data_IF_594036350755
#
_entry.id   IF_594036350755
#
_cell.length_a   1.000
_cell.length_b   1.000
_cell.length_c   1.000
_cell.angle_alpha   90.00
_cell.angle_beta   90.00
_cell.angle_gamma   90.00
#
_symmetry.space_group_name_H-M   'P 1'
#
loop_
_entity.id
_entity.type
_entity.pdbx_description
1 polymer ?
#
# COMPACT_ATOMS: atom_id res chain seq x y z
N UNK A 1 9.28 -26.55 -1.73
CA UNK A 1 7.73 -26.69 -1.43
C UNK A 1 7.77 -25.02 -0.79
N UNK A 2 6.96 -24.61 -2.20
CA UNK A 2 5.92 -23.19 -1.52
C UNK A 2 5.07 -23.35 -0.74
N UNK A 3 5.52 -22.77 0.59
CA UNK A 3 4.47 -22.29 1.72
C UNK A 3 3.24 -22.03 1.09
N UNK A 4 2.16 -22.53 1.47
CA UNK A 4 0.84 -22.27 1.09
C UNK A 4 0.70 -21.08 1.89
N UNK A 5 0.91 -19.75 1.45
CA UNK A 5 0.08 -18.25 2.22
C UNK A 5 -1.55 -18.34 2.08
N UNK A 6 -2.05 -18.84 3.60
CA UNK A 6 -3.85 -18.83 3.51
C UNK A 6 -3.88 -17.53 3.07
N UNK A 7 -5.33 -17.63 2.55
CA UNK A 7 -6.26 -16.56 2.45
C UNK A 7 -7.18 -15.47 3.46
N UNK A 8 -6.35 -15.52 4.55
CA UNK A 8 -7.18 -15.18 5.58
C UNK A 8 -5.93 -14.51 6.63
N UNK A 9 -6.26 -13.23 6.68
CA UNK A 9 -5.51 -12.52 7.40
C UNK A 9 -5.80 -11.34 8.19
N UNK A 10 -5.73 -10.36 8.92
CA UNK A 10 -6.22 -9.36 9.96
C UNK A 10 -6.14 -8.30 8.84
N UNK A 11 -7.34 -7.42 8.64
CA UNK A 11 -6.79 -5.84 8.41
C UNK A 11 -6.23 -5.26 9.13
N UNK A 12 -5.22 -4.00 8.93
CA UNK A 12 -4.30 -4.07 9.63
C UNK A 12 -4.86 -2.92 10.91
N UNK A 13 -4.48 -2.79 12.10
CA UNK A 13 -5.34 -1.31 12.90
C UNK A 13 -5.02 -0.01 12.23
N UNK A 14 -4.05 -0.07 11.52
CA UNK A 14 -3.48 1.44 10.37
C UNK A 14 -4.48 1.72 9.28
N UNK A 15 -5.07 0.49 8.81
CA UNK A 15 -6.13 1.04 8.01
C UNK A 15 -7.18 1.54 8.58
N UNK A 16 -7.98 0.61 9.87
CA UNK A 16 -8.68 1.65 10.34
C UNK A 16 -8.58 3.11 10.94
N UNK A 17 -7.02 3.33 11.68
CA UNK A 17 -6.54 4.49 11.79
C UNK A 17 -6.71 5.29 10.64
N UNK A 18 -6.01 5.10 9.30
CA UNK A 18 -5.98 5.50 8.15
C UNK A 18 -7.84 6.39 7.78
N UNK A 19 -8.67 5.54 7.86
CA UNK A 19 -9.73 5.71 7.56
C UNK A 19 -10.03 7.28 8.41
N UNK A 20 -10.54 6.77 9.75
CA UNK A 20 -10.50 8.09 10.45
C UNK A 20 -10.49 9.53 10.52
N UNK A 21 -8.79 9.32 10.48
CA UNK A 21 -8.06 10.39 10.17
C UNK A 21 -8.34 10.95 9.02
N UNK A 22 -8.86 10.61 7.97
CA UNK A 22 -9.23 11.29 6.56
C UNK A 22 -11.07 11.14 6.42
N UNK A 23 -11.58 10.98 8.12
CA UNK A 23 -13.04 11.46 8.21
C UNK A 23 -13.81 10.28 7.76
N UNK A 24 -13.56 9.36 7.62
CA UNK A 24 -14.72 8.12 7.13
C UNK A 24 -14.88 7.15 8.72
N UNK A 25 -15.72 6.41 8.83
CA UNK A 25 -15.96 5.64 9.94
C UNK A 25 -15.75 3.92 9.68
N UNK A 26 -15.19 3.14 9.94
CA UNK A 26 -15.41 2.24 10.17
C UNK A 26 -17.00 1.35 9.94
N UNK A 27 -18.07 1.67 10.51
CA UNK A 27 -19.11 1.47 10.02
C UNK A 27 -19.68 1.82 8.63
N UNK A 28 -19.62 2.47 7.99
CA UNK A 28 -19.82 2.94 6.46
C UNK A 28 -19.00 2.56 5.67
N UNK A 29 -18.11 2.75 5.81
CA UNK A 29 -16.68 1.38 5.06
C UNK A 29 -17.41 0.33 4.93
N UNK A 30 -17.31 -0.68 6.00
CA UNK A 30 -17.96 -1.96 6.55
C UNK A 30 -19.17 -2.46 6.07
N UNK A 31 -20.16 -1.03 5.80
CA UNK A 31 -21.70 -1.45 5.21
C UNK A 31 -21.43 -1.20 3.68
N UNK A 32 -20.92 -0.51 3.23
CA UNK A 32 -20.51 -0.80 1.73
C UNK A 32 -20.37 -1.60 1.06
N UNK A 33 -18.67 -2.01 1.75
CA UNK A 33 -18.47 -3.52 1.91
C UNK A 33 -19.17 -4.53 1.73
N UNK A 34 -19.79 -4.62 2.57
CA UNK A 34 -20.96 -5.68 2.73
C UNK A 34 -20.78 -6.74 3.97
N UNK A 35 -19.76 -6.06 4.74
CA UNK A 35 -19.35 -6.99 5.62
C UNK A 35 -19.56 -6.56 7.24
N UNK A 36 -19.74 -7.55 7.89
CA UNK A 36 -19.95 -7.31 9.25
C UNK A 36 -18.99 -6.75 10.26
N UNK A 37 -19.75 -6.02 10.69
CA UNK A 37 -19.11 -5.01 11.98
C UNK A 37 -18.45 -5.20 12.76
N UNK A 38 -18.23 -7.09 13.00
CA UNK A 38 -17.22 -7.74 13.48
C UNK A 38 -15.61 -7.88 13.04
N UNK A 39 -16.12 -7.17 11.83
CA UNK A 39 -14.29 -7.69 11.17
C UNK A 39 -13.22 -6.37 11.72
N UNK A 40 -14.02 -5.23 12.11
CA UNK A 40 -13.40 -3.93 12.66
C UNK A 40 -13.33 -4.32 14.70
N UNK A 41 -14.20 -4.73 15.27
CA UNK A 41 -14.25 -4.92 16.52
C UNK A 41 -13.85 -5.92 17.46
N UNK A 42 -14.31 -6.70 16.08
CA UNK A 42 -13.78 -8.64 16.66
C UNK A 42 -12.58 -9.61 16.85
N UNK A 43 -12.80 -10.38 18.06
CA UNK A 43 -11.41 -10.80 18.61
C UNK A 43 -10.68 -11.79 16.84
N UNK A 44 -11.62 -12.11 16.58
CA UNK A 44 -11.05 -12.73 15.18
C UNK A 44 -11.71 -12.23 13.46
N UNK A 45 -11.16 -10.90 13.80
CA UNK A 45 -10.94 -9.94 12.21
C UNK A 45 -10.08 -10.11 10.67
N UNK A 46 -10.33 -11.41 10.68
CA UNK A 46 -9.90 -12.08 9.37
C UNK A 46 -10.31 -11.63 8.39
N UNK A 47 -10.02 -11.18 7.36
CA UNK A 47 -10.82 -11.38 5.98
C UNK A 47 -9.98 -11.91 4.98
N UNK A 48 -10.46 -12.26 3.75
CA UNK A 48 -9.82 -12.99 2.49
C UNK A 48 -9.61 -11.79 1.87
N UNK A 49 -8.67 -12.20 0.38
CA UNK A 49 -8.18 -11.04 -0.39
C UNK A 49 -9.31 -10.16 -0.89
N UNK A 50 -10.54 -10.99 -1.44
CA UNK A 50 -11.71 -10.19 -1.99
C UNK A 50 -12.55 -9.70 -1.48
N UNK A 51 -12.60 -9.88 0.11
CA UNK A 51 -13.24 -8.70 1.62
C UNK A 51 -12.25 -7.72 1.75
N UNK A 52 -11.17 -7.91 1.61
CA UNK A 52 -10.16 -6.59 1.94
C UNK A 52 -9.91 -5.45 0.72
N UNK A 53 -10.10 -6.05 -0.66
CA UNK A 53 -10.56 -5.78 -1.82
C UNK A 53 -11.93 -4.68 -2.06
N UNK A 54 -12.56 -5.44 -1.40
CA UNK A 54 -13.92 -4.92 -1.05
C UNK A 54 -14.14 -3.79 -0.07
N UNK A 55 -13.28 -3.70 1.26
CA UNK A 55 -13.16 -2.86 2.19
C UNK A 55 -12.53 -1.89 1.64
N UNK A 56 -11.16 -1.98 0.36
CA UNK A 56 -10.80 -0.93 -0.23
C UNK A 56 -11.68 0.02 -1.44
N UNK A 57 -12.00 -0.91 -2.42
CA UNK A 57 -13.32 -0.04 -3.01
C UNK A 57 -14.04 0.50 -1.96
N UNK A 58 -14.80 0.66 -1.34
CA UNK A 58 -16.09 0.66 -0.08
C UNK A 58 -14.96 2.38 0.44
N UNK A 59 -13.96 1.85 0.46
CA UNK A 59 -13.27 3.63 0.79
C UNK A 59 -13.22 4.47 -0.20
N UNK A 60 -12.76 4.35 -1.55
CA UNK A 60 -12.98 5.37 -2.47
C UNK A 60 -14.88 5.94 -2.50
N UNK A 61 -15.50 4.56 -3.16
CA UNK A 61 -16.85 4.82 -2.92
C UNK A 61 -17.33 6.10 -1.97
N UNK A 62 -17.04 5.45 -0.65
CA UNK A 62 -17.89 6.27 0.42
C UNK A 62 -16.98 7.43 0.86
N UNK A 63 -15.78 8.04 0.08
CA UNK A 63 -15.15 8.93 0.22
C UNK A 63 -15.12 9.99 -1.10
N UNK A 64 -15.50 9.11 -1.86
CA UNK A 64 -15.88 10.09 -3.60
C UNK A 64 -14.07 10.78 -3.40
N UNK A 65 -13.21 10.60 -2.82
CA UNK A 65 -12.04 11.91 -3.16
C UNK A 65 -10.95 10.78 -3.41
N UNK A 66 -10.90 10.62 -4.59
CA UNK A 66 -9.74 10.34 -5.85
C UNK A 66 -8.45 9.70 -5.21
N UNK A 67 -8.19 10.71 -3.84
CA UNK A 67 -7.07 10.79 -3.05
C UNK A 67 -6.88 10.15 -2.06
N UNK A 68 -7.92 9.70 -1.54
CA UNK A 68 -8.13 8.57 -0.76
C UNK A 68 -6.84 8.05 0.08
N UNK A 69 -6.36 7.22 -0.87
CA UNK A 69 -5.48 6.21 -0.82
C UNK A 69 -4.21 6.61 -0.47
N UNK A 70 -3.26 7.75 -1.49
CA UNK A 70 -1.96 8.86 -0.81
C UNK A 70 -3.19 9.48 0.69
N UNK A 71 -3.75 9.36 0.86
CA UNK A 71 -3.96 10.16 1.77
C UNK A 71 -3.89 9.31 3.30
N UNK A 72 -4.71 8.18 3.20
CA UNK A 72 -4.73 7.14 4.12
C UNK A 72 -3.01 6.72 4.76
N UNK A 73 -1.90 6.36 3.86
CA UNK A 73 -1.07 6.17 3.88
C UNK A 73 -0.32 7.16 4.58
N UNK A 74 -0.08 8.66 4.39
CA UNK A 74 0.89 9.85 4.38
C UNK A 74 0.62 10.28 6.08
N UNK A 75 -1.14 10.10 6.34
CA UNK A 75 -1.00 10.69 7.97
C UNK A 75 -1.16 9.31 8.84
N UNK A 76 -0.95 7.86 8.65
CA UNK A 76 -0.60 7.02 9.06
C UNK A 76 0.75 7.33 10.38
N UNK A 77 0.62 7.43 11.82
CA UNK A 77 2.39 7.54 12.46
C UNK A 77 2.62 5.95 12.36
N UNK A 78 4.30 6.21 12.80
CA UNK A 78 5.09 5.11 12.59
C UNK A 78 5.02 3.85 13.65
N UNK A 79 4.59 4.58 15.16
CA UNK A 79 3.91 3.44 15.69
C UNK A 79 2.56 2.91 15.58
N UNK A 80 1.80 3.49 14.63
CA UNK A 80 0.62 2.60 14.14
C UNK A 80 0.95 1.72 12.62
N UNK A 81 2.04 1.80 12.54
CA UNK A 81 2.20 0.71 11.41
C UNK A 81 2.72 -0.67 11.60
N UNK A 82 2.24 -1.53 10.19
CA UNK A 82 2.37 -3.17 10.53
C UNK A 82 3.83 -3.60 10.51
N UNK A 83 3.90 -4.67 11.80
CA UNK A 83 5.10 -5.02 12.24
C UNK A 83 5.97 -5.26 10.80
N UNK A 84 5.47 -5.71 9.89
CA UNK A 84 6.52 -5.70 8.55
C UNK A 84 7.45 -4.52 8.08
N UNK A 85 6.38 -3.42 7.99
CA UNK A 85 6.96 -1.78 8.06
C UNK A 85 7.53 -1.54 9.29
N UNK A 86 7.15 -2.00 10.44
CA UNK A 86 8.36 -1.36 11.77
C UNK A 86 9.62 -1.89 11.51
N UNK A 87 9.73 -3.72 10.64
CA UNK A 87 10.86 -4.20 10.46
C UNK A 87 11.86 -3.28 9.79
N UNK A 88 11.07 -2.67 8.82
CA UNK A 88 11.86 -2.04 7.65
C UNK A 88 12.73 -0.80 8.24
N UNK A 89 12.15 -0.23 9.29
CA UNK A 89 12.67 1.23 10.06
C UNK A 89 14.00 1.02 10.29
N UNK A 90 13.78 -0.09 10.62
CA UNK A 90 14.90 -0.52 11.33
C UNK A 90 16.66 -1.22 10.58
N UNK A 91 15.86 -0.95 9.14
CA UNK A 91 17.41 -1.18 8.21
C UNK A 91 18.18 -0.21 8.04
N UNK A 92 19.68 -0.60 7.25
CA UNK A 92 20.62 -0.21 7.13
C UNK A 92 20.42 1.76 6.51
N UNK A 93 19.52 1.35 5.21
CA UNK A 93 19.44 1.80 4.04
C UNK A 93 17.96 1.32 3.43
N UNK A 94 17.58 2.35 2.76
CA UNK A 94 16.18 2.19 1.89
C UNK A 94 15.96 1.00 1.39
N UNK A 95 17.03 0.28 0.31
CA UNK A 95 17.32 -0.85 0.03
C UNK A 95 16.43 -1.91 1.04
N UNK A 96 17.89 -2.08 2.56
CA UNK A 96 17.25 -2.91 3.04
C UNK A 96 15.83 -3.23 3.37
N UNK A 97 15.67 -1.72 3.82
CA UNK A 97 14.40 -1.74 4.65
C UNK A 97 13.44 -2.08 3.41
N UNK A 98 13.59 -2.05 2.06
CA UNK A 98 12.11 -2.34 1.06
C UNK A 98 12.41 -4.04 0.76
N UNK A 99 13.77 -4.12 0.85
CA UNK A 99 13.68 -5.79 1.14
C UNK A 99 13.56 -6.42 2.37
N UNK A 100 13.32 -5.84 3.70
CA UNK A 100 12.92 -6.68 4.71
C UNK A 100 11.32 -6.28 4.59
N UNK A 101 10.90 -5.19 4.33
CA UNK A 101 9.42 -5.07 3.93
C UNK A 101 9.26 -6.00 2.83
N UNK A 102 9.72 -6.59 2.06
CA UNK A 102 9.38 -7.57 1.31
C UNK A 102 8.79 -9.28 1.65
N UNK A 103 9.98 -9.16 2.82
CA UNK A 103 10.55 -10.79 3.12
C UNK A 103 9.36 -10.82 4.10
N UNK A 104 8.75 -9.97 5.16
CA UNK A 104 7.78 -9.29 6.16
C UNK A 104 6.38 -9.51 5.72
N UNK A 105 6.26 -8.93 4.46
CA UNK A 105 4.83 -9.03 4.23
C UNK A 105 3.65 -9.95 4.13
N UNK A 106 4.22 -11.24 3.59
CA UNK A 106 3.44 -12.21 3.38
C UNK A 106 3.48 -12.39 4.68
N UNK A 107 3.62 -12.57 6.04
CA UNK A 107 3.57 -12.79 7.32
C UNK A 107 1.73 -11.79 7.73
N UNK A 108 1.94 -11.08 7.04
CA UNK A 108 0.69 -10.17 7.69
C UNK A 108 -0.42 -9.73 6.78
N UNK A 109 0.18 -10.06 5.09
CA UNK A 109 -1.22 -10.80 4.33
C UNK A 109 -0.52 -10.89 2.90
N UNK A 110 -1.48 -12.23 2.31
CA UNK A 110 -1.41 -12.79 1.10
C UNK A 110 -1.13 -12.11 -0.24
N UNK A 111 0.47 -10.76 0.07
CA UNK A 111 0.69 -10.07 -0.88
C UNK A 111 2.70 -10.28 -0.77
N UNK A 112 2.83 -10.45 -2.05
CA UNK A 112 3.98 -10.46 -2.21
C UNK A 112 4.62 -9.21 -3.06
N UNK A 113 5.69 -8.57 -2.79
CA UNK A 113 6.37 -7.75 -3.22
C UNK A 113 7.39 -8.07 -4.19
N UNK A 114 7.02 -7.55 -5.11
CA UNK A 114 7.98 -7.61 -6.15
C UNK A 114 9.12 -6.84 -6.74
N UNK A 115 10.49 -7.08 -6.16
CA UNK A 115 11.37 -6.13 -5.96
C UNK A 115 12.43 -6.40 -7.20
N UNK A 116 12.62 -5.52 -7.98
CA UNK A 116 14.15 -5.66 -9.40
C UNK A 116 14.52 -4.51 -9.18
N UNK A 117 15.80 -4.83 -8.64
CA UNK A 117 17.00 -3.46 -8.69
C UNK A 117 17.56 -3.51 -9.90
N UNK A 118 17.84 -2.76 -10.43
CA UNK A 118 18.84 -2.79 -12.03
C UNK A 118 19.34 -1.66 -11.56
N UNK A 119 20.72 -1.43 -12.87
CA UNK A 119 21.57 -0.16 -12.77
C UNK A 119 21.32 1.10 -11.78
N UNK A 120 20.10 1.63 -12.41
CA UNK A 120 19.94 3.13 -12.23
C UNK A 120 17.69 3.01 -11.91
N UNK A 121 17.58 1.89 -11.24
CA UNK A 121 16.48 2.07 -11.15
C UNK A 121 15.99 0.96 -10.35
N UNK A 122 14.91 1.04 -9.26
CA UNK A 122 14.41 -0.31 -8.39
C UNK A 122 12.53 0.07 -8.40
N UNK A 123 12.06 -1.02 -9.02
CA UNK A 123 10.79 -1.25 -9.62
C UNK A 123 10.32 -1.89 -8.24
N UNK A 124 9.59 -1.97 -8.21
CA UNK A 124 8.55 -2.68 -6.98
C UNK A 124 7.18 -2.74 -7.29
N UNK A 125 6.53 -3.93 -7.46
CA UNK A 125 5.50 -4.60 -8.31
C UNK A 125 4.57 -5.64 -6.90
N UNK A 126 3.56 -4.61 -6.14
CA UNK A 126 2.47 -5.60 -5.47
C UNK A 126 1.80 -6.71 -6.02
N UNK A 127 1.90 -7.57 -5.85
CA UNK A 127 1.16 -9.01 -6.18
C UNK A 127 0.41 -9.89 -5.21
N UNK A 128 -0.99 -9.55 -5.36
CA UNK A 128 -2.03 -10.82 -4.46
C UNK A 128 -2.01 -11.58 -5.03
N UNK A 129 -1.57 -12.76 -4.19
CA UNK A 129 -1.60 -13.74 -4.13
C UNK A 129 -2.77 -14.86 -4.50
N UNK A 130 -4.14 -14.40 -4.33
CA UNK A 130 -5.21 -15.29 -4.21
C UNK A 130 -5.85 -14.00 -5.13
N UNK A 131 -5.58 -12.69 -5.41
CA UNK A 131 -6.61 -12.03 -6.17
C UNK A 131 -7.27 -12.38 -7.61
N UNK A 132 -8.53 -12.51 -7.52
CA UNK A 132 -9.35 -12.94 -8.95
C UNK A 132 -9.96 -12.01 -9.53
N UNK A 133 -9.35 -10.54 -9.11
CA UNK A 133 -10.14 -9.48 -9.54
C UNK A 133 -8.77 -8.26 -9.93
N UNK A 134 -9.18 -7.23 -10.11
CA UNK A 134 -7.64 -6.14 -10.47
C UNK A 134 -8.06 -5.82 -8.82
N UNK A 135 -6.48 -5.03 -8.64
CA UNK A 135 -6.34 -4.53 -7.45
C UNK A 135 -7.27 -3.44 -7.21
N UNK A 136 -7.91 -2.97 -6.43
CA UNK A 136 -8.64 -1.27 -6.27
C UNK A 136 -7.15 -0.73 -6.45
N UNK A 137 -8.21 0.62 -7.00
CA UNK A 137 -6.59 1.96 -7.47
C UNK A 137 -6.54 2.28 -5.83
N UNK A 138 -7.12 2.53 -4.85
CA UNK A 138 -7.22 3.40 -3.90
C UNK A 138 -6.07 2.35 -3.09
N UNK A 139 -6.43 1.03 -3.02
CA UNK A 139 -5.08 0.18 -2.62
C UNK A 139 -3.86 0.44 -3.32
N UNK A 140 -3.84 -0.07 -4.69
CA UNK A 140 -2.51 0.56 -5.05
C UNK A 140 -1.79 1.95 -4.87
N UNK A 141 -2.44 2.96 -4.48
CA UNK A 141 -2.39 4.43 -4.61
C UNK A 141 -1.54 4.29 -2.71
N UNK A 142 -2.55 3.73 -1.60
CA UNK A 142 -1.87 3.38 -0.65
C UNK A 142 -0.58 2.96 -0.37
N UNK A 143 -0.89 1.76 -1.08
CA UNK A 143 1.09 0.81 -0.86
C UNK A 143 2.14 1.84 -1.71
N UNK A 144 2.19 2.16 -3.01
CA UNK A 144 2.75 2.95 -3.46
C UNK A 144 3.29 4.38 -2.54
N UNK A 145 2.26 5.12 -2.28
CA UNK A 145 2.51 6.24 -1.31
C UNK A 145 3.25 5.77 0.65
N UNK A 146 2.94 4.11 0.80
CA UNK A 146 3.45 3.67 1.69
C UNK A 146 4.92 3.50 1.71
N UNK A 147 5.59 3.08 0.75
CA UNK A 147 6.60 2.92 0.13
C UNK A 147 7.59 3.87 0.16
N UNK A 148 6.77 5.00 -0.59
CA UNK A 148 7.58 6.65 -0.48
C UNK A 148 7.65 7.36 0.80
N UNK A 149 6.54 7.17 1.58
CA UNK A 149 6.33 7.30 3.10
C UNK A 149 7.23 7.04 3.75
N UNK A 150 7.92 5.56 3.49
CA UNK A 150 8.68 4.37 4.38
C UNK A 150 10.80 5.12 3.55
N UNK A 151 10.47 5.59 2.46
CA UNK A 151 12.00 6.11 2.17
C UNK A 151 12.06 7.76 2.97
N UNK A 152 10.93 8.21 2.66
CA UNK A 152 11.27 9.42 3.31
C UNK A 152 10.99 10.55 4.66
N UNK A 153 10.75 8.97 5.41
CA UNK A 153 10.91 9.30 6.83
C UNK A 153 11.77 8.78 7.04
N UNK A 154 12.66 7.56 6.97
CA UNK A 154 13.26 6.31 7.40
C UNK A 154 14.91 7.41 6.97
N UNK A 155 14.80 7.80 5.72
CA UNK A 155 16.34 8.42 5.55
C UNK A 155 16.25 10.40 5.65
N UNK A 156 15.21 10.75 5.71
CA UNK A 156 15.20 12.18 5.87
C UNK A 156 14.96 13.34 4.31
N UNK A 157 14.85 12.37 3.44
CA UNK A 157 14.79 12.76 2.60
C UNK A 157 14.09 12.77 1.79
N UNK A 158 13.62 13.57 0.78
CA UNK A 158 12.44 13.36 -0.64
C UNK A 158 13.19 12.42 -1.39
N UNK A 159 11.67 11.22 -1.23
CA UNK A 159 11.98 9.75 -1.97
C UNK A 159 11.15 10.95 -3.02
N UNK A 160 11.21 10.50 -4.56
CA UNK A 160 10.41 10.73 -5.54
C UNK A 160 10.43 9.56 -6.60
N UNK A 161 9.84 9.71 -7.01
CA UNK A 161 9.16 8.83 -8.23
C UNK A 161 10.09 8.72 -9.42
N UNK A 162 10.84 7.93 -10.23
CA UNK A 162 11.18 8.10 -11.56
C UNK A 162 10.32 8.09 -12.62
N UNK A 163 9.27 7.03 -12.44
CA UNK A 163 7.91 7.03 -13.05
C UNK A 163 7.18 6.24 -12.05
N UNK A 164 5.27 6.62 -12.37
CA UNK A 164 4.67 5.21 -11.51
C UNK A 164 3.90 4.63 -12.92
N UNK A 165 3.68 4.10 -12.92
CA UNK A 165 3.24 2.63 -13.51
C UNK A 165 1.43 2.18 -12.97
N UNK A 166 0.21 2.68 -13.58
CA UNK A 166 -1.16 2.21 -13.15
C UNK A 166 -1.80 1.64 -14.34
N UNK A 167 -2.52 0.82 -14.37
CA UNK A 167 -3.45 -0.05 -15.12
C UNK A 167 -5.03 0.58 -15.19
N UNK A 168 -5.36 1.20 -14.35
CA UNK A 168 -6.15 2.21 -14.64
C UNK A 168 -6.36 2.79 -16.06
N UNK A 169 -7.80 3.69 -15.85
CA UNK A 169 -7.34 4.91 -16.85
C UNK A 169 -7.03 5.80 -15.83
N UNK A 170 -7.02 6.91 -16.84
CA UNK A 170 -6.45 8.35 -16.97
C UNK A 170 -7.39 8.97 -15.74
N UNK A 171 -7.28 9.41 -14.32
CA UNK A 171 -8.05 10.74 -13.70
C UNK A 171 -7.73 12.31 -13.87
N UNK A 172 -8.16 13.01 -13.91
CA UNK A 172 -7.88 13.91 -14.50
C UNK A 172 -7.59 15.22 -13.29
N UNK A 173 -6.80 14.64 -12.47
CA UNK A 173 -6.73 15.37 -11.05
C UNK A 173 -5.34 15.90 -10.72
N UNK A 174 -4.13 15.72 -11.51
CA UNK A 174 -3.09 16.41 -11.28
C UNK A 174 -2.60 15.80 -9.46
N UNK A 175 -3.09 15.08 -9.07
CA UNK A 175 -2.35 14.89 -7.13
C UNK A 175 -1.55 14.03 -7.50
N UNK A 176 -1.63 12.78 -8.43
CA UNK A 176 -0.60 11.43 -8.18
C UNK A 176 0.73 12.42 -9.00
N UNK A 177 0.48 13.04 -9.92
CA UNK A 177 2.18 13.77 -10.30
C UNK A 177 2.31 14.79 -9.04
N UNK A 178 1.68 15.30 -8.34
CA UNK A 178 2.13 16.39 -7.37
C UNK A 178 2.22 15.64 -5.91
N UNK A 179 2.25 14.15 -5.81
CA UNK A 179 3.00 13.39 -4.75
C UNK A 179 3.96 12.91 -4.55
N UNK A 180 4.15 11.99 -6.29
CA UNK A 180 4.73 11.35 -6.24
C UNK A 180 6.21 11.89 -6.96
N UNK A 181 5.92 13.48 -7.13
CA UNK A 181 6.98 13.69 -8.08
C UNK A 181 7.46 13.51 -9.24
N UNK A 182 6.90 12.79 -9.89
CA UNK A 182 7.41 11.81 -11.33
C UNK A 182 6.21 11.56 -11.99
N UNK A 183 6.31 11.36 -13.44
CA UNK A 183 5.90 10.82 -14.34
C UNK A 183 4.19 9.61 -14.33
N UNK A 184 3.22 10.10 -14.46
CA UNK A 184 2.62 8.58 -14.30
C UNK A 184 1.90 8.00 -15.66
N UNK A 185 2.20 6.84 -15.55
CA UNK A 185 1.71 6.29 -16.63
C UNK A 185 0.15 5.45 -16.58
N UNK A 186 -1.08 5.75 -17.12
CA UNK A 186 -1.77 5.69 -16.96
C UNK A 186 -2.29 4.25 -18.11
N UNK A 187 -3.34 3.27 -18.25
CA UNK A 187 -3.42 2.40 -19.04
C UNK A 187 -1.88 1.49 -19.03
N UNK A 188 -1.19 1.52 -18.41
CA UNK A 188 -0.01 0.34 -18.11
C UNK A 188 -0.72 -1.01 -18.72
N UNK A 189 0.14 -2.15 -18.25
CA UNK A 189 0.38 -3.41 -18.36
C UNK A 189 0.76 -4.04 -17.08
N UNK A 190 1.21 -2.99 -16.19
CA UNK A 190 1.18 -3.20 -14.63
C UNK A 190 1.16 -1.96 -13.67
N UNK A 191 0.57 -2.47 -12.35
CA UNK A 191 1.08 -1.58 -11.49
C UNK A 191 2.43 -1.50 -10.93
N UNK A 192 3.09 -0.68 -10.89
CA UNK A 192 4.52 -0.64 -10.63
C UNK A 192 5.06 0.92 -9.89
N UNK A 193 5.44 1.06 -9.08
CA UNK A 193 6.70 1.94 -8.26
C UNK A 193 7.83 1.92 -9.12
N UNK A 194 7.94 2.98 -9.48
CA UNK A 194 9.63 2.64 -10.07
C UNK A 194 9.94 4.10 -9.29
N UNK A 195 11.40 3.49 -9.00
CA UNK A 195 12.49 4.39 -7.79
C UNK A 195 13.46 4.47 -8.52
N UNK A 196 14.16 5.99 -9.00
CA UNK A 196 15.83 6.48 -9.00
C UNK A 196 16.72 5.12 -7.90
N UNK A 197 17.74 5.24 -8.37
CA UNK A 197 18.15 3.68 -7.78
C UNK A 197 18.40 4.21 -6.21
N UNK A 198 18.03 2.96 -5.33
CA UNK A 198 17.92 3.77 -3.65
C UNK A 198 19.04 2.83 -3.20
N UNK A 199 20.63 3.04 -3.36
CA UNK A 199 21.74 1.88 -3.36
C UNK A 199 22.48 3.04 -1.72
N UNK A 200 21.93 3.83 -1.51
CA UNK A 200 23.11 4.76 -0.10
C UNK A 200 22.14 5.56 0.81
N UNK A 201 20.80 5.44 0.15
CA UNK A 201 20.21 6.15 1.35
C UNK A 201 20.07 5.96 2.52
N UNK A 202 20.89 6.29 3.50
CA UNK A 202 21.51 5.88 5.13
C UNK A 202 20.02 6.23 5.40
N UNK A 203 19.03 5.13 6.57
CA UNK A 203 17.48 5.20 7.62
C UNK A 203 17.96 5.52 8.56
#
# INVERSE_FOLDING_TARGET
MTAHVPDRFKAANAFWIGLVKIGLTPAAVLSQARLPLTVYDGKKNLVTTAQFFALWRAVGEVSGDPAAGLKIATQIDVGNRPPSTMAAYYARDYRDALTRLARFKQLCSPEELQIKVRKDECVIEPVWLHAQEETPPVLIDAAFASFVELGRRGTGHLVTAKRVELKRSAEATGFHEAYFKGPITFGARRNALVLHEIGRAHV
#
